data_IF_613297487425
#
_entry.id   IF_613297487425
#
_cell.length_a   1.000
_cell.length_b   1.000
_cell.length_c   1.000
_cell.angle_alpha   90.00
_cell.angle_beta   90.00
_cell.angle_gamma   90.00
#
_symmetry.space_group_name_H-M   'P 1'
#
loop_
_entity.id
_entity.type
_entity.pdbx_description
1 polymer ?
#
# COMPACT_ATOMS: atom_id res chain seq x y z
N UNK A 1 7.41 -51.61 28.93
CA UNK A 1 8.31 -50.07 29.34
C UNK A 1 8.12 -49.69 28.35
N UNK A 2 7.76 -48.18 28.31
CA UNK A 2 7.27 -47.32 28.61
C UNK A 2 8.65 -46.56 29.70
N UNK A 3 9.19 -45.80 28.87
CA UNK A 3 10.22 -44.44 29.88
C UNK A 3 9.38 -43.48 29.13
N UNK A 4 8.50 -42.64 29.83
CA UNK A 4 8.74 -41.28 28.86
C UNK A 4 9.65 -40.49 29.31
N UNK A 5 10.22 -39.55 29.11
CA UNK A 5 11.65 -38.52 29.49
C UNK A 5 10.49 -36.90 29.97
N UNK A 6 9.42 -37.04 31.22
CA UNK A 6 9.36 -35.94 31.26
C UNK A 6 10.23 -34.87 30.87
N UNK A 7 10.03 -33.72 30.23
CA UNK A 7 10.27 -32.19 30.18
C UNK A 7 9.71 -31.32 31.09
N UNK A 8 10.76 -31.11 32.25
CA UNK A 8 10.29 -30.41 33.21
C UNK A 8 9.78 -28.87 32.91
N UNK A 9 8.67 -27.86 32.94
CA UNK A 9 8.27 -27.01 32.80
C UNK A 9 8.76 -25.87 33.66
N UNK A 10 10.25 -25.41 33.11
CA UNK A 10 10.82 -24.22 34.04
C UNK A 10 11.88 -23.99 33.30
N UNK A 11 12.50 -23.76 32.22
CA UNK A 11 13.90 -23.46 32.16
C UNK A 11 13.63 -21.30 32.00
N UNK A 12 14.02 -20.83 33.49
CA UNK A 12 13.67 -19.33 33.73
C UNK A 12 14.11 -18.73 33.04
N UNK A 13 13.88 -17.97 31.80
CA UNK A 13 14.45 -16.98 31.10
C UNK A 13 15.34 -16.18 31.72
N UNK A 14 16.25 -15.67 31.90
CA UNK A 14 17.39 -14.56 32.86
C UNK A 14 16.92 -13.69 32.70
N UNK A 15 16.30 -12.45 33.60
CA UNK A 15 15.90 -11.29 33.70
C UNK A 15 16.67 -10.98 32.75
N UNK A 16 15.59 -9.72 32.08
CA UNK A 16 16.39 -8.77 30.84
C UNK A 16 16.74 -7.68 31.72
N UNK A 17 18.08 -7.41 31.79
CA UNK A 17 18.51 -6.18 32.90
C UNK A 17 18.80 -5.17 31.42
N UNK A 18 18.97 -3.72 31.89
CA UNK A 18 19.40 -2.61 31.22
C UNK A 18 21.02 -2.83 30.49
N UNK A 19 22.02 -3.93 30.89
CA UNK A 19 23.02 -3.45 30.37
C UNK A 19 22.94 -4.42 29.48
N UNK A 20 21.92 -5.92 29.03
CA UNK A 20 22.02 -6.67 28.15
C UNK A 20 20.66 -5.73 27.28
N UNK A 21 19.87 -5.04 27.48
CA UNK A 21 19.09 -4.29 26.35
C UNK A 21 19.96 -3.40 25.97
N UNK A 22 21.07 -2.66 26.55
CA UNK A 22 21.83 -1.63 26.25
C UNK A 22 23.36 -2.30 25.10
N UNK A 23 23.53 -3.64 25.50
CA UNK A 23 24.58 -4.60 24.36
C UNK A 23 23.61 -5.00 23.11
N UNK A 24 22.41 -4.94 23.13
CA UNK A 24 21.24 -5.56 21.92
C UNK A 24 21.44 -3.89 21.47
N UNK A 25 21.09 -2.89 21.74
CA UNK A 25 20.89 -2.06 20.68
C UNK A 25 22.10 -1.59 20.27
N UNK A 26 23.40 -1.83 21.36
CA UNK A 26 24.70 -1.65 20.53
C UNK A 26 25.23 -1.98 19.38
N UNK A 27 24.69 -3.17 19.49
CA UNK A 27 24.99 -4.41 18.65
C UNK A 27 24.18 -4.28 17.16
N UNK A 28 23.12 -3.28 17.51
CA UNK A 28 21.99 -3.31 16.30
C UNK A 28 22.15 -1.79 15.49
N UNK A 29 22.97 -0.94 16.52
CA UNK A 29 23.49 0.63 16.27
C UNK A 29 25.03 0.67 14.93
N UNK A 30 25.98 -0.42 15.80
CA UNK A 30 26.86 -1.30 14.93
C UNK A 30 26.61 -1.50 13.40
N UNK A 31 25.35 -2.42 13.17
CA UNK A 31 24.87 -2.82 11.80
C UNK A 31 24.70 -1.56 11.23
N UNK A 32 25.43 -1.57 10.16
CA UNK A 32 25.27 0.00 9.37
C UNK A 32 23.64 0.48 8.89
N UNK A 33 22.64 -0.66 9.19
CA UNK A 33 21.39 -0.61 8.78
C UNK A 33 20.51 -0.08 10.01
N UNK A 34 20.30 1.78 9.58
CA UNK A 34 20.10 2.53 10.39
C UNK A 34 18.31 2.23 10.60
N UNK A 35 17.96 1.72 9.61
CA UNK A 35 16.23 1.35 9.84
C UNK A 35 16.17 0.27 10.37
N UNK A 36 17.25 -1.21 10.23
CA UNK A 36 17.15 -2.14 11.39
C UNK A 36 17.14 -1.49 13.27
N UNK A 37 18.01 -0.84 13.39
CA UNK A 37 17.86 -0.14 14.77
C UNK A 37 16.62 0.20 15.11
N UNK A 38 16.12 1.50 14.20
CA UNK A 38 14.77 1.83 15.05
C UNK A 38 13.92 0.76 14.78
N UNK A 39 13.12 -0.37 14.38
CA UNK A 39 12.26 -1.00 13.85
C UNK A 39 12.89 -2.31 15.62
N UNK A 40 14.34 -2.33 15.86
CA UNK A 40 14.33 -3.21 16.74
C UNK A 40 14.17 -2.63 17.99
N UNK A 41 14.69 -1.56 18.37
CA UNK A 41 14.07 -0.89 19.45
C UNK A 41 12.74 -0.31 19.82
N UNK A 42 12.30 -0.36 18.33
CA UNK A 42 10.23 0.68 18.77
C UNK A 42 10.18 -0.95 19.21
N UNK A 43 10.22 -2.33 18.52
CA UNK A 43 9.91 -3.61 19.35
C UNK A 43 10.14 -3.82 20.42
N UNK A 44 11.26 -3.64 20.40
CA UNK A 44 11.66 -4.12 21.91
C UNK A 44 11.33 -3.27 22.79
N UNK A 45 11.23 -1.95 22.86
CA UNK A 45 10.71 -1.14 23.87
C UNK A 45 9.01 -1.08 23.77
N UNK A 46 7.78 -1.89 22.86
CA UNK A 46 6.54 -2.02 23.10
C UNK A 46 6.52 -3.44 23.87
N UNK A 47 7.29 -4.66 23.50
CA UNK A 47 7.30 -5.77 23.98
C UNK A 47 7.56 -5.68 25.80
N UNK A 48 8.89 -4.49 26.07
CA UNK A 48 8.91 -4.32 27.57
C UNK A 48 7.99 -3.52 28.79
N UNK A 49 7.08 -2.67 27.55
CA UNK A 49 6.16 -1.82 28.18
C UNK A 49 4.87 -2.95 27.91
N UNK A 50 4.25 -3.72 27.41
CA UNK A 50 3.65 -4.70 27.39
C UNK A 50 3.80 -5.78 28.83
N UNK A 51 5.48 -5.69 29.57
CA UNK A 51 5.66 -6.69 30.75
C UNK A 51 5.83 -5.39 31.56
N UNK A 52 5.54 -4.45 31.94
CA UNK A 52 5.47 -3.24 32.32
C UNK A 52 6.73 -3.03 33.12
N UNK A 53 7.72 -3.47 31.84
CA UNK A 53 9.66 -3.15 32.41
C UNK A 53 9.81 -1.83 31.91
N UNK A 54 8.93 -0.81 32.45
CA UNK A 54 8.76 0.70 32.07
C UNK A 54 10.26 1.46 31.86
N UNK A 55 11.00 1.26 33.45
CA UNK A 55 12.12 1.46 32.79
C UNK A 55 13.36 1.07 31.81
N UNK A 56 13.35 -0.11 31.39
CA UNK A 56 13.70 -0.64 30.17
C UNK A 56 13.46 0.12 28.86
N UNK A 57 11.98 -0.16 29.00
CA UNK A 57 11.28 0.55 27.46
C UNK A 57 11.85 1.84 27.24
N UNK A 58 11.93 2.59 28.45
CA UNK A 58 12.91 3.89 28.72
C UNK A 58 14.23 4.02 27.92
N UNK A 59 14.46 3.15 28.06
CA UNK A 59 16.34 3.20 27.92
C UNK A 59 16.00 2.90 25.59
N UNK A 60 15.10 1.91 25.38
CA UNK A 60 14.81 1.67 23.81
C UNK A 60 13.98 3.00 23.25
N UNK A 61 13.14 3.49 24.17
CA UNK A 61 12.60 4.83 23.46
C UNK A 61 13.90 6.13 23.58
N UNK A 62 14.93 6.43 24.75
CA UNK A 62 15.72 7.83 24.00
C UNK A 62 16.60 7.32 23.35
N UNK A 63 16.75 6.00 23.42
CA UNK A 63 18.01 5.74 21.96
C UNK A 63 17.54 5.97 20.94
N UNK A 64 16.54 5.50 20.70
CA UNK A 64 15.28 5.66 19.09
C UNK A 64 15.40 7.12 18.97
N UNK A 65 15.10 8.02 19.74
CA UNK A 65 15.21 9.24 19.62
C UNK A 65 16.19 10.05 19.69
N UNK A 66 17.20 9.68 19.98
CA UNK A 66 18.62 10.65 19.95
C UNK A 66 19.03 10.07 18.49
N UNK A 67 19.02 8.81 17.86
CA UNK A 67 19.44 8.11 16.81
C UNK A 67 18.65 9.11 15.98
N UNK A 68 17.85 9.28 15.62
CA UNK A 68 17.02 10.12 14.77
C UNK A 68 16.58 11.51 14.56
N UNK A 69 17.23 12.16 15.72
CA UNK A 69 17.29 13.33 15.96
C UNK A 69 17.81 14.47 14.52
N UNK A 70 18.67 13.42 13.47
CA UNK A 70 19.12 14.59 11.94
C UNK A 70 18.91 14.23 11.22
N UNK A 71 17.79 12.81 10.75
CA UNK A 71 17.28 12.21 9.70
C UNK A 71 16.16 13.20 8.97
N UNK A 72 16.00 13.65 7.70
CA UNK A 72 14.95 14.34 7.12
C UNK A 72 13.84 13.16 6.33
N UNK A 73 13.58 11.98 6.98
CA UNK A 73 12.38 11.04 6.07
C UNK A 73 11.69 11.06 7.36
N UNK A 74 10.33 11.54 6.99
CA UNK A 74 9.27 11.46 7.61
C UNK A 74 9.09 10.35 8.49
N UNK A 75 9.51 9.67 8.30
CA UNK A 75 8.82 8.02 9.07
C UNK A 75 9.57 8.15 10.19
N UNK A 76 11.45 8.33 10.35
CA UNK A 76 11.96 8.57 11.09
C UNK A 76 11.91 9.48 12.33
N UNK A 77 11.13 10.39 11.60
CA UNK A 77 10.78 11.58 12.37
C UNK A 77 9.59 11.07 13.33
N UNK A 78 8.58 10.84 12.73
CA UNK A 78 7.61 10.23 13.56
C UNK A 78 7.26 9.27 14.68
N UNK A 79 8.62 8.72 14.10
CA UNK A 79 9.13 7.65 15.19
C UNK A 79 10.02 8.10 16.25
N UNK A 80 10.86 9.02 15.78
CA UNK A 80 11.25 9.80 17.32
C UNK A 80 10.58 10.50 17.82
N UNK A 81 9.82 11.29 17.51
CA UNK A 81 8.44 12.09 18.17
C UNK A 81 7.98 11.71 19.52
N UNK A 82 7.11 9.81 18.61
CA UNK A 82 6.79 9.33 19.48
C UNK A 82 7.27 8.90 20.71
N UNK A 83 8.45 8.13 20.27
CA UNK A 83 9.81 7.56 21.57
C UNK A 83 10.15 8.78 22.29
N UNK A 84 10.11 10.04 21.97
CA UNK A 84 10.50 11.39 22.89
C UNK A 84 9.36 11.10 23.61
N UNK A 85 7.85 11.37 23.29
CA UNK A 85 6.65 11.34 23.94
C UNK A 85 6.50 10.47 25.16
N UNK A 86 7.29 9.07 24.31
CA UNK A 86 6.33 7.97 25.57
C UNK A 86 7.74 7.82 26.49
N UNK A 87 9.04 8.32 26.44
CA UNK A 87 10.08 7.87 27.38
C UNK A 87 9.60 9.56 28.15
N UNK A 88 9.22 10.80 28.01
CA UNK A 88 9.02 11.84 28.90
C UNK A 88 7.69 11.45 29.64
N UNK A 89 7.01 10.47 29.07
CA UNK A 89 6.02 9.44 29.86
C UNK A 89 6.35 8.93 30.98
N UNK A 90 7.49 8.21 30.48
CA UNK A 90 7.99 6.98 31.38
C UNK A 90 8.84 7.13 32.35
N UNK A 91 9.63 8.36 31.93
CA UNK A 91 10.97 8.88 33.22
C UNK A 91 10.40 9.33 34.47
N UNK A 92 8.90 9.48 34.87
CA UNK A 92 8.51 10.18 35.75
C UNK A 92 8.94 9.26 36.68
N UNK A 93 8.47 7.84 36.59
CA UNK A 93 8.21 6.56 38.15
C UNK A 93 6.80 6.58 38.43
N UNK A 94 6.06 7.45 37.62
CA UNK A 94 5.13 7.05 38.65
C UNK A 94 4.03 6.03 37.16
N UNK A 95 3.53 5.49 37.68
CA UNK A 95 2.36 4.21 37.44
C UNK A 95 1.37 5.60 36.51
N UNK A 96 1.21 5.15 34.78
CA UNK A 96 0.82 6.39 33.97
C UNK A 96 -0.76 6.28 34.42
N UNK A 97 -1.52 7.48 34.41
CA UNK A 97 -2.94 7.46 35.00
C UNK A 97 -3.74 7.35 33.40
N UNK A 98 -4.90 6.99 33.55
CA UNK A 98 -5.90 6.90 32.29
C UNK A 98 -5.77 7.18 31.04
N UNK A 99 -5.17 8.64 30.83
CA UNK A 99 -4.87 9.59 30.06
C UNK A 99 -3.66 8.82 29.42
N UNK A 100 -2.74 8.70 29.76
CA UNK A 100 -1.67 8.30 29.01
C UNK A 100 -1.69 6.78 28.53
N UNK A 101 -2.77 5.86 28.98
CA UNK A 101 -3.30 4.50 28.37
C UNK A 101 -3.99 4.79 27.53
N UNK A 102 -4.75 5.57 27.24
CA UNK A 102 -5.52 6.22 25.71
C UNK A 102 -4.58 6.81 25.08
N UNK A 103 -3.50 7.35 25.29
CA UNK A 103 -2.22 8.08 24.34
C UNK A 103 -1.81 6.66 23.72
N UNK A 104 -1.29 5.50 24.74
CA UNK A 104 -0.56 4.61 24.35
C UNK A 104 -1.85 3.51 23.62
N UNK A 105 -2.86 3.58 23.81
CA UNK A 105 -4.05 2.58 23.21
C UNK A 105 -3.89 3.09 21.69
N UNK A 106 -4.33 4.72 21.62
CA UNK A 106 -4.33 5.19 20.28
C UNK A 106 -2.96 5.78 19.17
N UNK A 107 -2.37 4.84 19.64
CA UNK A 107 -0.72 5.06 19.03
C UNK A 107 -0.49 3.72 18.96
N UNK A 108 -0.75 2.96 19.60
CA UNK A 108 -0.92 1.17 19.52
C UNK A 108 -1.77 0.80 18.24
N UNK A 109 -3.29 1.78 18.20
CA UNK A 109 -4.24 1.90 17.30
C UNK A 109 -3.83 1.72 15.68
N UNK A 110 -2.84 3.38 15.59
CA UNK A 110 -2.41 3.58 14.92
C UNK A 110 -1.33 3.08 14.11
N UNK A 111 -0.28 2.62 14.98
CA UNK A 111 0.61 1.69 14.52
C UNK A 111 0.59 0.14 14.53
N UNK A 112 -0.54 -0.55 14.96
CA UNK A 112 -1.26 -1.66 14.64
C UNK A 112 -1.89 -1.80 13.11
N UNK A 113 -1.62 -1.04 12.07
CA UNK A 113 -2.21 -0.72 11.05
C UNK A 113 -0.98 -0.88 10.20
N UNK A 114 0.16 -1.15 10.92
CA UNK A 114 1.64 -1.30 9.96
C UNK A 114 1.10 -3.02 9.58
N UNK A 115 1.72 -3.44 8.55
CA UNK A 115 1.06 -4.77 8.20
C UNK A 115 2.82 -5.33 8.96
N UNK A 116 2.89 -6.74 8.82
CA UNK A 116 4.79 -7.25 9.23
C UNK A 116 5.45 -7.18 7.53
N UNK A 117 4.59 -7.02 5.88
CA UNK A 117 5.12 -6.88 5.11
C UNK A 117 6.01 -5.28 5.03
N UNK A 118 5.35 -4.35 5.89
CA UNK A 118 5.41 -2.54 5.45
C UNK A 118 7.02 -2.44 6.30
N UNK A 119 6.78 -3.29 7.59
CA UNK A 119 8.17 -3.37 8.33
C UNK A 119 9.06 -4.19 7.64
N UNK A 120 8.84 -5.37 6.94
CA UNK A 120 10.05 -6.36 5.66
C UNK A 120 10.25 -5.25 5.22
N UNK A 121 9.45 -4.71 4.79
CA UNK A 121 9.93 -3.58 3.05
C UNK A 121 10.83 -3.09 3.72
N UNK A 122 10.50 -1.98 4.99
CA UNK A 122 11.38 -1.06 5.39
C UNK A 122 12.97 -1.42 5.99
N UNK A 123 12.43 -2.93 6.00
CA UNK A 123 14.20 -3.46 6.56
C UNK A 123 14.91 -4.35 5.72
N UNK A 124 14.57 -4.66 4.39
CA UNK A 124 15.15 -5.23 3.33
C UNK A 124 15.60 -4.60 2.07
N UNK A 125 15.25 -2.56 2.13
CA UNK A 125 15.57 -1.87 1.59
C UNK A 125 16.35 -1.21 2.13
N UNK A 126 16.93 -1.42 3.62
CA UNK A 126 18.19 -0.66 4.54
C UNK A 126 19.07 -2.18 4.46
N UNK A 127 18.97 -3.14 4.58
CA UNK A 127 20.05 -4.38 5.15
C UNK A 127 20.86 -4.88 4.03
N UNK A 128 21.54 -3.86 3.03
CA UNK A 128 22.71 -4.02 2.18
C UNK A 128 23.52 -2.70 2.89
N UNK A 129 24.60 -3.13 3.28
CA UNK A 129 25.47 -2.81 4.21
C UNK A 129 26.30 -2.26 2.72
N UNK A 130 26.44 -1.06 2.42
CA UNK A 130 27.76 -0.60 1.65
C UNK A 130 28.54 -0.82 1.26
N UNK A 131 29.07 -1.72 0.11
CA UNK A 131 30.40 -2.20 -0.74
C UNK A 131 29.98 -3.46 -1.10
N UNK A 132 30.23 -3.65 -2.05
CA UNK A 132 30.85 -3.79 -3.27
C UNK A 132 29.75 -4.37 -4.87
N UNK A 133 30.21 -3.66 -5.54
CA UNK A 133 29.48 -4.03 -7.14
C UNK A 133 28.80 -2.91 -7.28
N UNK A 134 29.32 -1.87 -7.88
CA UNK A 134 28.62 -0.49 -9.17
C UNK A 134 28.04 -1.48 -9.57
N UNK A 135 26.80 -0.85 -9.92
CA UNK A 135 25.28 -1.30 -10.66
C UNK A 135 26.09 -1.58 -12.18
N UNK A 136 25.56 -2.52 -12.94
CA UNK A 136 25.70 -2.86 -14.07
C UNK A 136 24.37 -2.24 -14.79
N UNK A 137 24.90 -0.95 -15.85
CA UNK A 137 23.81 -0.33 -16.65
C UNK A 137 23.64 1.10 -15.79
N UNK A 138 24.84 1.98 -14.98
CA UNK A 138 24.68 3.35 -15.67
C UNK A 138 25.02 3.65 -17.53
N UNK A 139 23.95 2.86 -17.95
CA UNK A 139 24.09 3.23 -19.42
C UNK A 139 23.18 4.58 -20.18
N UNK A 140 23.64 5.64 -19.80
CA UNK A 140 22.80 6.39 -20.73
C UNK A 140 21.60 6.67 -21.13
N UNK A 141 20.64 7.97 -20.42
CA UNK A 141 19.54 8.80 -20.18
C UNK A 141 19.73 8.54 -22.33
N UNK A 142 18.30 8.48 -22.79
CA UNK A 142 18.37 9.23 -24.30
C UNK A 142 18.28 10.53 -23.94
N UNK A 143 19.33 11.30 -24.83
CA UNK A 143 19.10 12.61 -25.08
C UNK A 143 17.36 12.55 -25.48
N UNK A 144 16.33 13.68 -24.56
CA UNK A 144 15.22 14.07 -25.02
C UNK A 144 15.73 15.05 -25.90
N UNK A 145 14.65 14.85 -26.93
CA UNK A 145 15.19 15.62 -28.28
C UNK A 145 14.30 17.04 -27.80
N UNK A 146 15.49 18.43 -28.28
CA UNK A 146 15.28 19.71 -27.76
C UNK A 146 14.15 20.12 -27.72
N UNK A 147 13.54 20.75 -26.19
CA UNK A 147 12.12 21.45 -26.23
C UNK A 147 12.08 22.04 -27.53
N UNK A 148 10.21 22.26 -28.01
CA UNK A 148 9.70 23.13 -28.33
C UNK A 148 9.89 23.82 -26.84
N UNK A 149 9.84 25.31 -27.11
CA UNK A 149 9.98 26.14 -25.71
C UNK A 149 8.19 26.61 -25.38
N UNK A 150 7.87 26.37 -24.33
CA UNK A 150 6.77 26.32 -23.41
C UNK A 150 5.95 25.90 -23.03
N UNK A 151 6.40 25.30 -21.96
CA UNK A 151 5.12 25.10 -20.42
C UNK A 151 6.46 24.42 -19.43
N UNK A 152 6.78 24.97 -18.46
CA UNK A 152 7.53 24.91 -17.05
C UNK A 152 6.19 24.47 -16.32
N UNK A 153 6.12 22.96 -16.07
CA UNK A 153 5.01 22.57 -15.32
C UNK A 153 5.91 22.06 -13.68
N UNK A 154 5.89 22.67 -12.75
CA UNK A 154 6.47 22.34 -11.86
C UNK A 154 5.84 20.92 -11.29
N UNK A 155 6.42 19.96 -11.23
CA UNK A 155 5.97 19.00 -10.06
C UNK A 155 5.35 19.34 -8.66
N UNK A 156 4.38 19.08 -8.24
CA UNK A 156 3.65 19.08 -7.37
C UNK A 156 2.37 18.24 -6.91
N UNK A 157 2.84 17.06 -5.70
CA UNK A 157 2.14 16.18 -5.73
C UNK A 157 1.16 16.34 -4.55
N UNK A 158 -0.30 15.56 -4.85
CA UNK A 158 -1.45 15.84 -4.18
C UNK A 158 -1.33 15.99 -2.69
N UNK A 159 -2.10 16.38 -1.77
CA UNK A 159 -1.94 16.23 -0.16
C UNK A 159 -1.62 14.92 0.22
N UNK A 160 -0.63 14.59 1.04
CA UNK A 160 -0.36 13.92 2.07
C UNK A 160 -1.06 13.89 3.43
N UNK A 161 -0.87 13.45 3.98
CA UNK A 161 -1.76 13.08 5.95
C UNK A 161 -0.69 14.49 6.26
N UNK A 162 -1.94 16.08 6.77
CA UNK A 162 -0.72 17.07 7.16
C UNK A 162 -1.47 16.95 8.83
N UNK A 163 -0.83 16.72 9.46
CA UNK A 163 -0.63 16.57 11.12
C UNK A 163 -0.52 17.98 11.56
N UNK A 164 -1.53 18.63 12.13
CA UNK A 164 -1.53 19.46 13.28
C UNK A 164 -2.70 19.44 13.67
N UNK A 165 -2.44 19.33 15.29
CA UNK A 165 -3.63 19.17 16.43
C UNK A 165 -4.52 21.09 16.40
N UNK A 166 -5.63 20.53 16.55
CA UNK A 166 -6.30 21.50 16.84
C UNK A 166 -6.44 22.01 18.39
N UNK A 167 -5.56 23.12 18.42
CA UNK A 167 -5.95 24.12 20.14
C UNK A 167 -6.79 24.91 19.67
N UNK A 168 -7.67 25.00 20.65
CA UNK A 168 -8.66 26.17 21.72
C UNK A 168 -9.66 27.05 20.50
N UNK A 169 -11.32 26.13 20.49
CA UNK A 169 -12.11 27.25 20.91
C UNK A 169 -13.10 26.92 21.98
N UNK A 170 -13.25 27.99 22.39
CA UNK A 170 -14.19 28.08 23.54
C UNK A 170 -15.73 27.93 23.44
N UNK A 171 -16.12 27.12 24.36
CA UNK A 171 -17.93 26.93 24.24
C UNK A 171 -18.31 28.23 24.09
N UNK A 172 -19.46 28.27 23.30
CA UNK A 172 -20.42 29.04 22.95
C UNK A 172 -21.30 29.40 21.92
N UNK A 173 -21.91 28.20 21.50
CA UNK A 173 -23.76 28.53 21.03
C UNK A 173 -24.21 27.17 21.61
N UNK A 174 -25.35 27.54 22.17
CA UNK A 174 -26.62 26.17 22.86
C UNK A 174 -26.91 26.69 21.52
N UNK A 175 -27.98 25.59 20.78
CA UNK A 175 -29.14 26.15 19.70
C UNK A 175 -29.59 24.20 19.62
N UNK A 176 -30.55 24.03 20.53
CA UNK A 176 -31.66 23.02 19.99
C UNK A 176 -31.23 21.68 19.27
N UNK A 177 -31.26 20.61 20.04
CA UNK A 177 -31.38 19.59 19.43
C UNK A 177 -33.16 19.09 18.96
N UNK A 178 -33.10 18.70 17.67
CA UNK A 178 -34.45 18.31 17.58
C UNK A 178 -34.35 16.93 17.87
N UNK A 179 -35.70 16.59 18.21
CA UNK A 179 -35.66 14.92 19.20
C UNK A 179 -35.86 13.66 17.62
N UNK A 180 -34.91 12.80 17.68
CA UNK A 180 -35.51 11.63 17.37
C UNK A 180 -35.29 11.31 15.70
N UNK A 181 -33.70 11.51 15.45
CA UNK A 181 -33.24 11.05 13.86
C UNK A 181 -33.80 9.39 13.63
N UNK A 182 -34.76 9.62 12.33
CA UNK A 182 -34.99 8.23 12.17
C UNK A 182 -33.73 7.54 11.49
N UNK A 183 -33.19 6.53 11.29
CA UNK A 183 -31.81 6.25 11.20
C UNK A 183 -32.32 6.42 9.69
N UNK A 184 -31.27 7.30 8.72
CA UNK A 184 -30.91 7.30 7.43
C UNK A 184 -30.89 6.27 7.01
N UNK A 185 -31.69 5.88 5.87
CA UNK A 185 -31.63 4.73 4.75
C UNK A 185 -30.05 5.09 4.66
N UNK A 186 -29.16 4.11 4.68
CA UNK A 186 -27.54 3.91 4.23
C UNK A 186 -28.39 3.85 2.67
N UNK A 187 -27.22 4.52 1.59
CA UNK A 187 -27.05 5.01 1.05
C UNK A 187 -25.52 4.30 0.46
N UNK A 188 -26.45 3.34 -0.54
CA UNK A 188 -25.07 2.53 -1.49
C UNK A 188 -24.43 2.88 -2.84
N UNK A 189 -23.14 3.10 -2.65
CA UNK A 189 -22.08 3.39 -3.87
C UNK A 189 -21.04 2.06 -4.35
N UNK A 190 -21.17 1.69 -5.27
CA UNK A 190 -20.07 0.88 -6.10
C UNK A 190 -19.44 1.95 -6.76
N UNK A 191 -17.90 1.65 -6.60
CA UNK A 191 -16.86 2.35 -7.48
C UNK A 191 -16.17 1.42 -8.31
N UNK A 192 -15.87 2.04 -9.57
CA UNK A 192 -15.00 0.49 -10.28
C UNK A 192 -13.55 1.78 -10.39
N UNK A 193 -12.75 1.51 -9.80
CA UNK A 193 -10.89 1.93 -10.35
C UNK A 193 -10.55 1.41 -11.11
N UNK A 194 -10.32 -0.24 -11.18
CA UNK A 194 -9.55 -0.82 -12.03
C UNK A 194 -9.74 -0.70 -13.39
N UNK A 195 -9.08 -0.18 -13.99
CA UNK A 195 -9.64 0.32 -15.27
C UNK A 195 -10.46 1.88 -15.71
N UNK A 196 -11.61 1.80 -16.27
CA UNK A 196 -12.05 3.24 -16.64
C UNK A 196 -12.97 3.57 -15.27
N UNK A 197 -13.42 4.30 -14.92
CA UNK A 197 -13.67 5.07 -13.65
C UNK A 197 -15.18 4.94 -14.31
N UNK A 198 -15.84 4.01 -12.80
CA UNK A 198 -16.96 3.96 -13.11
C UNK A 198 -17.50 4.74 -11.56
N UNK A 199 -18.82 5.25 -11.83
CA UNK A 199 -19.27 5.31 -10.28
C UNK A 199 -20.98 4.92 -10.40
N UNK A 200 -21.42 3.97 -9.51
CA UNK A 200 -22.98 3.61 -9.44
C UNK A 200 -23.54 3.66 -8.41
N UNK A 201 -24.90 4.30 -8.58
CA UNK A 201 -25.44 3.57 -7.71
C UNK A 201 -26.87 3.07 -7.95
N UNK A 202 -27.16 1.61 -6.91
CA UNK A 202 -28.21 0.90 -7.38
C UNK A 202 -28.16 0.14 -9.04
N UNK A 203 -26.66 -0.26 -9.62
CA UNK A 203 -26.37 -0.85 -10.47
C UNK A 203 -26.58 0.11 -11.56
N UNK A 204 -26.86 1.81 -11.52
CA UNK A 204 -26.56 2.74 -12.33
C UNK A 204 -25.71 3.67 -12.40
N UNK A 205 -24.39 3.14 -13.84
CA UNK A 205 -23.60 4.54 -13.93
C UNK A 205 -24.32 5.97 -13.22
N UNK A 206 -23.81 7.07 -13.06
CA UNK A 206 -23.76 8.04 -12.65
C UNK A 206 -23.13 9.50 -13.62
N UNK A 207 -23.87 10.42 -13.92
CA UNK A 207 -23.08 11.35 -14.49
C UNK A 207 -21.92 12.33 -14.31
N UNK A 208 -21.43 12.15 -14.69
CA UNK A 208 -20.05 12.74 -13.05
C UNK A 208 -19.81 14.45 -14.21
N UNK A 209 -20.51 14.84 -14.82
CA UNK A 209 -20.49 15.32 -15.58
C UNK A 209 -19.39 16.22 -16.33
N UNK A 210 -19.10 17.61 -16.65
CA UNK A 210 -18.06 17.98 -17.66
C UNK A 210 -17.11 19.22 -16.59
N UNK A 211 -17.62 19.13 -15.50
CA UNK A 211 -16.51 19.76 -14.23
C UNK A 211 -15.21 19.07 -14.06
N UNK A 212 -14.13 18.96 -14.91
CA UNK A 212 -12.92 17.93 -14.41
C UNK A 212 -12.45 18.18 -12.86
N UNK A 213 -12.33 19.44 -12.54
CA UNK A 213 -12.12 19.72 -11.01
C UNK A 213 -13.19 19.20 -9.53
N UNK A 214 -14.33 19.04 -9.78
CA UNK A 214 -14.98 18.35 -9.16
C UNK A 214 -15.40 17.06 -9.30
N UNK A 215 -15.22 16.36 -10.51
CA UNK A 215 -14.78 14.71 -11.34
C UNK A 215 -13.43 14.66 -9.85
N UNK A 216 -12.10 15.24 -9.79
CA UNK A 216 -11.37 14.87 -9.74
C UNK A 216 -11.13 14.88 -8.01
N UNK A 217 -11.60 15.90 -7.31
CA UNK A 217 -12.36 15.87 -5.80
C UNK A 217 -13.08 14.85 -5.95
N UNK A 218 -14.08 14.74 -6.50
CA UNK A 218 -14.89 13.03 -5.97
C UNK A 218 -14.25 11.81 -5.96
N UNK A 219 -13.82 11.56 -7.10
CA UNK A 219 -12.67 10.24 -7.10
C UNK A 219 -11.62 10.14 -6.14
N UNK A 220 -11.23 11.52 -5.80
CA UNK A 220 -10.15 11.25 -4.72
C UNK A 220 -11.36 10.86 -3.56
N UNK A 221 -11.65 11.83 -3.39
CA UNK A 221 -12.62 11.50 -1.90
C UNK A 221 -13.56 9.99 -2.03
N UNK A 222 -13.27 9.51 -2.62
CA UNK A 222 -13.92 7.99 -3.15
C UNK A 222 -12.54 7.24 -2.63
N UNK A 223 -11.47 7.22 -3.39
CA UNK A 223 -10.56 6.52 -3.43
C UNK A 223 -9.67 6.60 -1.64
N UNK A 224 -10.16 7.73 -1.05
CA UNK A 224 -9.23 8.22 0.31
C UNK A 224 -10.66 7.49 1.37
N UNK A 225 -11.71 7.27 0.90
CA UNK A 225 -12.49 6.99 1.99
C UNK A 225 -12.46 5.88 2.95
N UNK A 226 -12.64 6.18 4.24
CA UNK A 226 -13.30 7.11 4.90
C UNK A 226 -12.77 8.38 5.35
N UNK A 227 -11.34 8.39 5.16
CA UNK A 227 -10.58 9.08 5.35
C UNK A 227 -11.11 10.06 5.09
N UNK A 228 -10.48 11.38 6.11
CA UNK A 228 -10.63 13.16 5.79
C UNK A 228 -9.85 13.90 4.95
N UNK A 229 -10.27 14.67 3.63
CA UNK A 229 -9.29 15.26 3.23
C UNK A 229 -9.18 16.87 3.81
N UNK A 230 -8.54 17.65 3.48
CA UNK A 230 -7.97 18.83 4.11
C UNK A 230 -8.60 19.93 3.19
N UNK A 231 -9.52 20.83 3.32
CA UNK A 231 -10.06 21.55 2.54
C UNK A 231 -8.81 23.05 2.24
N UNK A 232 -7.84 23.22 2.76
CA UNK A 232 -6.72 24.20 2.51
C UNK A 232 -5.94 23.39 1.70
N UNK A 233 -5.28 22.06 1.40
CA UNK A 233 -4.73 20.74 0.77
C UNK A 233 -5.37 21.19 -0.53
N UNK A 234 -7.01 20.90 -0.43
CA UNK A 234 -7.25 20.83 -2.07
C UNK A 234 -7.29 21.95 -2.82
N UNK A 235 -7.16 23.73 -1.67
CA UNK A 235 -7.51 24.66 -2.40
C UNK A 235 -6.05 24.52 -3.14
N UNK A 236 -4.91 24.56 -2.31
CA UNK A 236 -3.54 24.58 -2.98
C UNK A 236 -2.97 23.85 -4.23
N UNK A 237 -3.59 22.07 -4.12
CA UNK A 237 -3.72 21.41 -4.81
C UNK A 237 -4.27 21.72 -6.29
N UNK A 238 -5.53 22.40 -6.76
CA UNK A 238 -5.75 22.23 -7.37
C UNK A 238 -6.31 23.81 -8.00
N UNK A 239 -6.25 24.63 -6.90
CA UNK A 239 -6.00 26.20 -7.77
C UNK A 239 -4.77 26.91 -7.02
N UNK A 240 -3.11 26.30 -7.31
CA UNK A 240 -2.19 26.81 -6.98
C UNK A 240 -2.31 28.33 -7.60
N UNK A 241 -2.70 28.96 -8.12
CA UNK A 241 -2.42 30.25 -8.93
C UNK A 241 -3.59 31.22 -8.32
N UNK A 242 -4.51 30.09 -7.71
CA UNK A 242 -5.59 31.55 -7.35
C UNK A 242 -5.58 31.96 -6.10
N UNK A 243 -5.94 33.50 -6.01
CA UNK A 243 -6.01 33.92 -4.71
C UNK A 243 -6.82 33.36 -3.83
N UNK A 244 -6.72 33.84 -2.20
CA UNK A 244 -7.16 32.99 -1.25
C UNK A 244 -8.70 32.47 -1.33
N UNK A 245 -9.67 34.15 -1.77
CA UNK A 245 -10.97 34.17 -1.23
C UNK A 245 -11.30 33.54 -2.36
N UNK A 246 -10.98 33.63 -4.03
CA UNK A 246 -11.07 33.05 -5.27
C UNK A 246 -11.09 31.61 -5.19
N UNK A 247 -10.13 30.95 -4.61
CA UNK A 247 -10.05 29.58 -4.72
C UNK A 247 -10.88 28.75 -3.73
N UNK A 248 -11.32 29.06 -2.56
CA UNK A 248 -12.63 28.95 -1.58
C UNK A 248 -13.55 29.39 -2.06
N UNK A 249 -14.31 30.35 -2.93
CA UNK A 249 -15.21 29.95 -3.65
C UNK A 249 -15.52 29.03 -4.74
N UNK A 250 -14.32 28.75 -5.59
CA UNK A 250 -14.09 27.74 -6.89
C UNK A 250 -14.50 26.39 -5.97
N UNK A 251 -13.50 26.03 -5.09
CA UNK A 251 -13.97 25.04 -4.10
C UNK A 251 -15.29 24.57 -3.85
N UNK A 252 -15.75 25.77 -3.47
CA UNK A 252 -16.97 25.53 -2.55
C UNK A 252 -18.50 25.20 -4.14
N UNK A 253 -17.91 26.25 -5.41
CA UNK A 253 -18.84 25.42 -6.20
C UNK A 253 -18.36 24.05 -6.73
N UNK A 254 -17.16 23.64 -6.70
CA UNK A 254 -16.35 22.54 -7.10
C UNK A 254 -17.18 20.90 -6.26
N UNK A 255 -16.98 20.85 -4.94
CA UNK A 255 -18.13 20.45 -3.30
C UNK A 255 -19.74 20.94 -3.45
N UNK A 256 -20.09 21.96 -4.28
CA UNK A 256 -21.60 21.55 -4.68
C UNK A 256 -22.07 20.78 -5.90
N UNK A 257 -21.06 20.84 -7.28
CA UNK A 257 -21.22 19.85 -8.23
C UNK A 257 -21.12 18.31 -8.11
N UNK A 258 -19.83 18.21 -6.74
CA UNK A 258 -19.74 16.72 -6.02
C UNK A 258 -21.04 16.16 -5.31
N UNK A 259 -21.98 17.52 -4.61
CA UNK A 259 -22.84 17.01 -3.58
C UNK A 259 -23.87 16.38 -4.81
N UNK A 260 -23.93 17.46 -5.92
CA UNK A 260 -25.38 17.07 -6.72
C UNK A 260 -24.86 15.65 -7.36
N UNK A 261 -23.53 15.37 -7.61
CA UNK A 261 -23.46 14.20 -8.60
C UNK A 261 -24.19 12.94 -7.53
N UNK A 262 -24.01 13.21 -6.83
CA UNK A 262 -23.65 11.62 -5.35
C UNK A 262 -25.49 11.71 -5.43
N UNK A 263 -26.32 12.95 -4.98
CA UNK A 263 -27.49 13.03 -4.89
C UNK A 263 -28.59 12.79 -6.08
N UNK A 264 -27.69 12.28 -7.65
CA UNK A 264 -28.23 11.99 -8.64
C UNK A 264 -28.92 11.32 -8.86
N UNK A 265 -30.80 11.09 -8.84
CA UNK A 265 -31.90 9.76 -9.12
C UNK A 265 -31.75 9.16 -7.41
N UNK A 266 -32.14 9.68 -6.33
CA UNK A 266 -32.24 9.45 -5.13
C UNK A 266 -33.39 10.29 -4.21
N UNK A 267 -33.78 9.73 -3.62
CA UNK A 267 -34.99 11.11 -2.79
C UNK A 267 -33.68 11.82 -1.91
N UNK A 268 -34.30 13.18 -1.92
CA UNK A 268 -33.52 14.50 -0.83
C UNK A 268 -33.67 13.97 0.40
N UNK A 269 -34.23 13.22 0.60
CA UNK A 269 -33.82 13.23 2.21
C UNK A 269 -32.91 11.65 2.45
N UNK A 270 -32.74 10.97 1.48
CA UNK A 270 -31.35 10.07 1.68
C UNK A 270 -30.46 10.43 1.54
N UNK A 271 -30.24 11.00 0.58
CA UNK A 271 -28.90 12.27 -0.12
C UNK A 271 -28.28 13.43 0.57
N UNK A 272 -29.16 13.83 1.66
CA UNK A 272 -28.48 14.88 2.49
C UNK A 272 -27.29 14.70 3.17
N UNK A 273 -26.58 15.37 3.31
CA UNK A 273 -25.10 15.02 4.00
C UNK A 273 -24.49 14.18 3.35
N UNK A 274 -24.51 13.31 2.41
CA UNK A 274 -23.41 12.50 1.69
C UNK A 274 -22.05 12.78 2.05
N UNK A 275 -21.89 13.93 1.80
CA UNK A 275 -20.10 15.02 1.42
C UNK A 275 -20.68 15.45 2.86
N UNK A 276 -19.63 15.70 3.99
CA UNK A 276 -19.62 16.41 5.25
C UNK A 276 -18.45 17.14 5.12
N UNK A 277 -18.36 18.30 5.64
CA UNK A 277 -17.39 19.12 6.17
C UNK A 277 -17.47 19.55 7.56
N UNK A 278 -16.24 18.97 8.13
CA UNK A 278 -16.35 19.33 9.51
C UNK A 278 -14.66 19.87 9.81
N UNK A 279 -14.49 20.77 10.70
CA UNK A 279 -13.23 21.17 11.38
C UNK A 279 -12.48 21.59 10.11
N UNK A 280 -12.63 21.74 8.80
CA UNK A 280 -11.94 22.19 7.48
C UNK A 280 -11.59 21.54 6.58
N UNK A 281 -12.11 19.74 6.73
CA UNK A 281 -11.71 18.55 6.35
C UNK A 281 -13.02 18.20 5.67
N UNK A 282 -12.89 17.54 4.61
CA UNK A 282 -14.09 17.01 3.73
C UNK A 282 -14.04 15.59 3.83
N UNK A 283 -14.88 14.86 4.16
CA UNK A 283 -15.16 13.55 3.69
C UNK A 283 -16.51 12.96 3.19
N UNK A 284 -16.31 11.64 2.94
CA UNK A 284 -17.31 10.83 2.75
C UNK A 284 -18.57 10.42 3.93
N UNK A 285 -19.76 10.67 3.84
CA UNK A 285 -20.57 10.27 5.35
C UNK A 285 -20.78 9.13 5.84
N UNK A 286 -20.66 8.14 6.66
CA UNK A 286 -20.27 6.93 7.09
C UNK A 286 -21.87 6.70 6.70
N UNK A 287 -22.99 7.05 6.01
CA UNK A 287 -24.04 6.66 5.64
C UNK A 287 -24.33 6.64 4.03
N UNK A 288 -23.12 6.79 3.30
CA UNK A 288 -22.41 6.72 2.20
C UNK A 288 -21.78 5.15 2.52
N UNK A 289 -22.18 4.36 2.51
CA UNK A 289 -21.73 2.60 1.88
C UNK A 289 -21.07 2.72 0.45
N UNK A 290 -19.60 2.47 0.32
CA UNK A 290 -18.96 2.32 -0.76
C UNK A 290 -18.15 0.99 -0.97
N UNK A 291 -18.74 0.37 -1.92
CA UNK A 291 -18.09 -0.99 -2.21
C UNK A 291 -17.05 -0.34 -3.50
N UNK A 292 -15.95 -1.34 -3.27
CA UNK A 292 -14.76 -0.86 -4.25
C UNK A 292 -14.41 -2.06 -4.69
N UNK A 293 -14.13 -2.34 -6.45
CA UNK A 293 -13.59 -3.34 -6.42
C UNK A 293 -12.10 -3.04 -6.05
N UNK A 294 -11.03 -1.98 -6.23
CA UNK A 294 -9.97 -2.19 -5.48
C UNK A 294 -9.97 -2.99 -3.77
N UNK A 295 -10.64 -2.71 -3.55
CA UNK A 295 -10.98 -3.23 -1.76
C UNK A 295 -11.34 -4.80 -1.96
N UNK A 296 -12.36 -5.13 -3.28
CA UNK A 296 -12.44 -6.95 -3.06
C UNK A 296 -11.53 -7.13 -4.08
N UNK A 297 -10.45 -6.94 -4.63
CA UNK A 297 -9.50 -7.28 -5.22
C UNK A 297 -8.57 -7.59 -4.44
N UNK A 298 -7.86 -6.49 -3.80
CA UNK A 298 -7.17 -6.67 -2.51
C UNK A 298 -7.52 -7.76 -1.24
N UNK A 299 -8.90 -8.01 -1.23
CA UNK A 299 -9.38 -9.16 -0.18
C UNK A 299 -9.40 -10.43 -0.59
N UNK A 300 -9.48 -10.49 -1.98
CA UNK A 300 -9.39 -11.68 -3.02
C UNK A 300 -7.90 -12.25 -2.79
N UNK A 301 -6.72 -10.87 -3.14
CA UNK A 301 -5.27 -11.28 -3.02
C UNK A 301 -5.16 -12.06 -1.86
N UNK A 302 -5.62 -11.05 -0.49
CA UNK A 302 -5.03 -11.37 0.71
C UNK A 302 -5.94 -13.01 1.22
N UNK A 303 -6.91 -13.45 0.69
CA UNK A 303 -7.49 -14.46 0.89
C UNK A 303 -6.77 -15.89 0.41
N UNK A 304 -6.83 -15.45 -0.91
CA UNK A 304 -5.33 -16.54 -2.09
C UNK A 304 -4.61 -16.61 -0.92
N UNK A 305 -3.48 -15.76 -0.82
CA UNK A 305 -2.51 -15.88 0.08
C UNK A 305 -2.49 -16.70 1.14
N UNK A 306 -3.43 -16.29 2.33
CA UNK A 306 -3.72 -16.86 3.20
C UNK A 306 -4.26 -18.19 3.11
N UNK A 307 -4.82 -19.31 2.19
CA UNK A 307 -5.31 -19.94 1.84
C UNK A 307 -4.34 -21.22 1.54
N UNK A 308 -3.02 -20.64 0.25
CA UNK A 308 -2.12 -21.10 0.33
C UNK A 308 -1.02 -21.53 1.29
N UNK A 309 -0.80 -20.82 1.87
CA UNK A 309 -0.07 -21.02 3.45
C UNK A 309 -0.85 -21.61 4.44
N UNK A 310 -2.02 -22.22 4.46
CA UNK A 310 -2.76 -23.16 5.03
C UNK A 310 -2.75 -24.46 3.86
N UNK A 311 -2.40 -24.57 2.86
CA UNK A 311 -2.07 -25.66 2.05
C UNK A 311 -3.68 -26.10 1.25
N UNK A 312 -4.55 -25.12 1.46
CA UNK A 312 -5.72 -25.01 0.41
C UNK A 312 -5.80 -24.40 -0.72
N UNK A 313 -4.75 -24.69 -1.38
CA UNK A 313 -4.35 -24.65 -3.13
C UNK A 313 -5.47 -24.21 -3.78
N UNK A 314 -6.46 -25.07 -4.23
CA UNK A 314 -7.59 -24.83 -4.86
C UNK A 314 -8.34 -24.18 -4.36
N UNK A 315 -8.81 -23.46 -3.03
CA UNK A 315 -9.42 -22.63 -2.85
C UNK A 315 -8.71 -21.09 -3.00
N UNK A 316 -7.39 -21.23 -2.50
CA UNK A 316 -6.90 -20.02 -3.47
C UNK A 316 -6.48 -19.61 -4.56
N UNK A 317 -6.88 -20.51 -5.48
CA UNK A 317 -6.67 -20.26 -7.26
C UNK A 317 -8.24 -19.66 -7.26
N UNK A 318 -9.25 -20.04 -6.59
CA UNK A 318 -10.53 -20.05 -7.06
C UNK A 318 -10.57 -18.10 -6.37
N UNK A 319 -9.85 -17.59 -5.10
CA UNK A 319 -9.75 -16.38 -5.09
C UNK A 319 -8.69 -15.39 -5.70
N UNK A 320 -7.74 -16.55 -6.27
CA UNK A 320 -6.61 -15.57 -7.37
C UNK A 320 -7.74 -15.33 -8.52
N UNK A 321 -8.36 -16.31 -9.21
CA UNK A 321 -9.01 -16.16 -10.65
C UNK A 321 -9.81 -15.14 -10.40
N UNK A 322 -10.79 -14.97 -8.78
CA UNK A 322 -11.95 -13.58 -8.86
C UNK A 322 -10.63 -12.38 -8.66
N UNK A 323 -9.96 -12.62 -8.18
CA UNK A 323 -9.16 -11.29 -8.20
C UNK A 323 -8.91 -10.59 -9.24
N UNK A 324 -8.33 -11.75 -10.28
CA UNK A 324 -7.90 -11.41 -11.89
C UNK A 324 -8.96 -10.82 -12.87
N UNK A 325 -10.03 -11.55 -12.48
CA UNK A 325 -11.21 -10.65 -13.10
C UNK A 325 -12.04 -9.57 -12.86
N UNK A 326 -11.29 -8.77 -11.45
CA UNK A 326 -11.83 -7.53 -11.39
C UNK A 326 -11.26 -6.78 -11.79
N UNK A 327 -9.55 -6.64 -12.07
CA UNK A 327 -8.25 -6.12 -12.71
C UNK A 327 -8.50 -6.17 -14.12
N UNK A 328 -9.27 -5.31 -14.64
CA UNK A 328 -9.77 -5.09 -15.86
C UNK A 328 -8.68 -4.72 -16.61
N UNK A 329 -7.86 -3.52 -16.25
CA UNK A 329 -6.87 -2.94 -16.94
C UNK A 329 -6.41 -1.55 -15.49
N UNK A 330 -5.26 -0.94 -15.67
CA UNK A 330 -4.84 0.18 -14.92
C UNK A 330 -5.41 0.73 -13.65
N UNK A 331 -5.13 1.08 -12.62
CA UNK A 331 -6.01 1.87 -11.76
C UNK A 331 -5.92 3.16 -12.42
N UNK A 332 -7.07 3.69 -12.74
CA UNK A 332 -7.72 4.93 -13.06
C UNK A 332 -7.19 5.03 -14.56
N UNK A 333 -7.04 4.62 -15.12
CA UNK A 333 -6.90 4.89 -16.95
C UNK A 333 -6.89 5.90 -17.40
N UNK A 334 -8.17 7.03 -17.03
CA UNK A 334 -8.16 7.96 -17.66
C UNK A 334 -7.60 9.05 -16.93
N UNK A 335 -6.89 8.88 -15.87
CA UNK A 335 -5.92 9.26 -15.01
C UNK A 335 -4.87 9.62 -15.05
N UNK A 336 -4.04 9.24 -15.78
CA UNK A 336 -3.01 8.74 -16.20
C UNK A 336 -2.18 10.05 -15.57
N UNK A 337 -2.38 11.42 -15.86
CA UNK A 337 -0.98 12.70 -15.52
C UNK A 337 -1.52 12.86 -14.20
N UNK A 338 -2.43 12.28 -13.15
CA UNK A 338 -2.70 12.89 -11.63
C UNK A 338 -1.82 12.16 -11.13
N UNK A 339 -0.44 13.03 -10.40
CA UNK A 339 1.00 12.37 -9.79
C UNK A 339 -0.12 11.76 -8.56
N UNK A 340 -1.09 11.80 -8.23
CA UNK A 340 -2.02 10.82 -6.57
C UNK A 340 -2.25 9.43 -7.28
N UNK A 341 -2.51 9.23 -8.33
CA UNK A 341 -2.89 7.97 -8.35
C UNK A 341 -1.62 6.97 -9.21
N UNK A 342 -0.51 7.61 -9.10
CA UNK A 342 1.11 6.94 -9.44
C UNK A 342 1.36 5.72 -8.61
N UNK A 343 1.61 5.99 -7.01
CA UNK A 343 1.63 4.49 -6.16
C UNK A 343 0.96 3.88 -6.16
N UNK A 344 -0.47 4.31 -5.76
CA UNK A 344 -1.10 3.30 -5.94
C UNK A 344 -1.40 2.47 -7.21
N UNK A 345 -1.47 2.89 -8.32
CA UNK A 345 -1.44 2.10 -9.76
C UNK A 345 -0.21 1.19 -9.43
N UNK A 346 0.83 1.95 -9.45
CA UNK A 346 1.85 0.91 -9.33
C UNK A 346 1.58 -0.35 -8.29
N UNK A 347 1.27 -0.11 -7.23
CA UNK A 347 1.37 -1.20 -6.01
C UNK A 347 -0.07 -2.01 -6.23
N UNK A 348 -0.69 -1.34 -7.21
CA UNK A 348 -2.11 -2.48 -7.30
C UNK A 348 -1.26 -3.39 -8.53
N UNK A 349 -0.60 -2.82 -9.81
CA UNK A 349 -0.05 -3.47 -10.75
C UNK A 349 0.75 -4.66 -10.43
N UNK A 350 1.77 -4.53 -9.49
CA UNK A 350 2.10 -5.19 -8.76
C UNK A 350 1.46 -6.44 -8.34
N UNK A 351 0.61 -5.94 -6.84
CA UNK A 351 -0.12 -6.85 -6.63
C UNK A 351 -0.68 -7.85 -7.75
N UNK A 352 -1.14 -7.39 -8.95
CA UNK A 352 -1.71 -8.23 -10.18
C UNK A 352 -0.80 -8.83 -10.50
N UNK A 353 0.58 -8.34 -10.56
CA UNK A 353 1.46 -9.69 -11.44
C UNK A 353 1.98 -10.89 -10.59
N UNK A 354 1.59 -10.22 -9.43
CA UNK A 354 2.13 -11.66 -8.15
C UNK A 354 0.85 -12.51 -7.94
N UNK A 355 -0.03 -12.56 -8.51
CA UNK A 355 -1.20 -12.86 -8.56
C UNK A 355 -1.48 -13.77 -10.10
N UNK A 356 -0.91 -12.72 -11.32
CA UNK A 356 -0.53 -13.86 -12.16
C UNK A 356 0.33 -14.87 -12.08
N UNK A 357 1.48 -14.81 -11.56
CA UNK A 357 2.55 -15.98 -11.35
C UNK A 357 2.06 -17.16 -10.45
N UNK A 358 0.94 -16.43 -9.61
CA UNK A 358 0.99 -17.67 -8.51
C UNK A 358 0.07 -18.37 -9.52
N UNK A 359 -1.37 -17.57 -10.35
CA UNK A 359 -2.05 -18.91 -10.76
C UNK A 359 -1.23 -19.31 -11.85
N UNK A 360 -0.07 -18.70 -13.05
CA UNK A 360 0.52 -19.49 -13.91
C UNK A 360 1.14 -20.48 -13.13
N UNK A 361 2.11 -20.01 -11.96
CA UNK A 361 3.02 -21.51 -11.61
C UNK A 361 1.73 -22.64 -10.52
N UNK A 362 0.99 -22.44 -10.40
CA UNK A 362 -0.13 -23.33 -9.73
C UNK A 362 -0.72 -24.21 -11.08
N UNK A 363 -1.00 -23.73 -12.12
CA UNK A 363 -1.84 -24.57 -13.15
C UNK A 363 -0.12 -25.34 -14.09
N UNK A 364 0.96 -24.59 -14.49
CA UNK A 364 2.09 -25.49 -14.53
C UNK A 364 1.93 -26.57 -13.79
N UNK A 365 1.86 -26.91 -12.44
CA UNK A 365 2.37 -27.67 -11.85
C UNK A 365 1.25 -28.79 -11.61
N UNK A 366 0.33 -28.70 -11.52
CA UNK A 366 -1.02 -29.22 -11.46
C UNK A 366 -1.37 -29.56 -13.22
N UNK A 367 -0.50 -29.12 -14.41
CA UNK A 367 -0.86 -29.99 -15.70
C UNK A 367 -1.83 -29.64 -16.36
N UNK A 368 -2.33 -28.32 -15.51
CA UNK A 368 -3.06 -27.44 -16.56
C UNK A 368 -2.33 -26.03 -17.48
N UNK A 369 -1.92 -27.04 -18.43
CA UNK A 369 -0.72 -26.16 -19.09
C UNK A 369 -1.14 -25.09 -19.88
N UNK A 370 -2.76 -24.66 -20.21
CA UNK A 370 -3.46 -24.19 -21.23
C UNK A 370 -3.80 -23.12 -20.40
N UNK A 371 -4.15 -23.15 -19.33
CA UNK A 371 -4.94 -22.14 -18.65
C UNK A 371 -3.25 -21.73 -17.82
N UNK A 372 -2.46 -22.07 -17.72
CA UNK A 372 -1.16 -21.42 -17.10
C UNK A 372 -0.48 -20.53 -18.06
N UNK A 373 -1.04 -20.81 -19.23
CA UNK A 373 -0.47 -20.52 -20.98
C UNK A 373 -1.20 -18.69 -20.93
N UNK A 374 -1.89 -19.17 -20.69
CA UNK A 374 -3.02 -17.78 -20.52
C UNK A 374 -3.05 -16.57 -19.66
N UNK A 375 -2.29 -17.23 -18.02
CA UNK A 375 -1.98 -16.24 -17.21
C UNK A 375 -0.71 -15.67 -17.42
N UNK A 376 0.08 -16.64 -18.20
CA UNK A 376 1.31 -15.73 -18.76
C UNK A 376 1.34 -14.70 -19.36
N UNK A 377 0.51 -15.06 -20.97
CA UNK A 377 -0.11 -13.65 -21.57
C UNK A 377 -0.37 -12.44 -21.01
N UNK A 378 -1.09 -12.75 -20.56
CA UNK A 378 -1.67 -11.62 -19.40
C UNK A 378 -0.57 -10.53 -18.86
N UNK A 379 0.42 -11.51 -18.01
CA UNK A 379 1.54 -11.28 -17.57
C UNK A 379 2.28 -10.30 -18.12
N UNK A 380 2.53 -11.09 -19.89
CA UNK A 380 3.38 -10.67 -20.48
C UNK A 380 2.95 -9.38 -21.12
N UNK A 381 1.65 -9.18 -21.17
CA UNK A 381 0.84 -7.83 -21.91
C UNK A 381 1.29 -6.76 -21.01
N UNK A 382 1.88 -7.28 -19.48
CA UNK A 382 2.02 -5.69 -18.58
C UNK A 382 3.74 -5.49 -18.86
N UNK A 383 3.96 -6.37 -18.47
CA UNK A 383 5.56 -6.65 -18.46
C UNK A 383 6.16 -7.50 -19.39
N UNK A 384 6.73 -7.42 -20.68
CA UNK A 384 7.05 -7.85 -22.07
C UNK A 384 8.48 -8.66 -21.47
N UNK A 385 9.37 -7.98 -20.40
CA UNK A 385 10.66 -8.74 -20.27
C UNK A 385 10.36 -9.44 -18.75
N UNK A 386 9.78 -10.24 -18.41
CA UNK A 386 9.46 -11.07 -17.65
C UNK A 386 10.13 -12.45 -18.04
N UNK A 387 11.26 -12.59 -17.77
CA UNK A 387 11.80 -13.72 -18.15
C UNK A 387 11.38 -14.91 -17.02
N UNK A 388 10.85 -15.04 -15.81
CA UNK A 388 10.09 -16.02 -15.14
C UNK A 388 8.70 -16.75 -15.80
N UNK A 389 7.89 -15.82 -16.21
CA UNK A 389 6.72 -16.07 -17.30
C UNK A 389 7.47 -16.56 -18.34
N UNK A 390 7.80 -16.36 -19.09
CA UNK A 390 8.68 -17.07 -20.39
C UNK A 390 9.10 -18.11 -20.09
N UNK A 391 9.57 -18.50 -19.03
CA UNK A 391 10.37 -20.30 -18.46
C UNK A 391 9.25 -20.82 -18.44
N UNK A 392 7.73 -20.38 -17.28
CA UNK A 392 6.74 -21.27 -17.59
C UNK A 392 6.59 -21.33 -18.80
N UNK A 393 5.67 -20.66 -20.00
CA UNK A 393 6.03 -20.65 -21.02
C UNK A 393 6.28 -21.89 -21.93
N UNK A 394 7.77 -21.91 -21.45
CA UNK A 394 8.88 -22.80 -22.40
C UNK A 394 8.65 -24.04 -21.72
N UNK A 395 8.51 -24.57 -20.37
CA UNK A 395 7.44 -25.71 -19.53
C UNK A 395 5.77 -26.33 -19.86
N UNK A 396 5.45 -25.21 -20.11
CA UNK A 396 4.12 -25.93 -20.32
C UNK A 396 3.75 -26.30 -22.02
N UNK A 397 4.45 -25.20 -22.82
CA UNK A 397 5.10 -26.24 -24.85
C UNK A 397 5.23 -27.20 -24.43
N UNK A 398 6.91 -27.75 -24.02
CA UNK A 398 7.44 -28.64 -23.73
C UNK A 398 6.73 -29.68 -22.91
N UNK A 399 5.59 -29.66 -22.25
CA UNK A 399 4.76 -30.75 -22.01
C UNK A 399 3.16 -31.18 -22.89
N UNK A 400 3.25 -29.68 -23.34
CA UNK A 400 2.15 -30.30 -24.47
C UNK A 400 3.09 -31.11 -25.54
N UNK A 401 4.06 -31.33 -25.95
CA UNK A 401 4.75 -32.09 -26.93
C UNK A 401 5.33 -30.85 -27.91
N UNK A 402 5.12 -29.72 -27.48
CA UNK A 402 4.86 -28.33 -29.01
C UNK A 402 6.32 -27.74 -28.33
N UNK A 403 7.59 -28.66 -28.45
CA UNK A 403 9.16 -28.70 -28.37
C UNK A 403 9.14 -26.99 -29.17
N UNK A 404 8.71 -27.17 -30.22
CA UNK A 404 9.51 -25.85 -31.34
C UNK A 404 9.10 -24.54 -30.84
N UNK A 405 7.99 -24.25 -30.15
CA UNK A 405 6.97 -23.53 -29.70
C UNK A 405 7.96 -22.54 -28.18
N UNK A 406 8.29 -23.62 -27.64
CA UNK A 406 9.09 -23.26 -26.36
C UNK A 406 10.44 -22.77 -26.81
N UNK A 407 10.99 -23.67 -27.72
CA UNK A 407 12.54 -23.15 -28.13
C UNK A 407 12.15 -21.33 -29.07
N UNK A 408 11.02 -21.27 -29.81
CA UNK A 408 10.73 -19.96 -30.45
C UNK A 408 10.50 -19.03 -29.15
N UNK A 409 10.12 -19.38 -28.21
CA UNK A 409 9.63 -18.47 -27.04
C UNK A 409 11.16 -18.19 -26.14
N UNK A 410 11.70 -18.87 -26.19
CA UNK A 410 13.65 -18.28 -26.07
C UNK A 410 13.95 -17.73 -26.67
N UNK A 411 13.99 -17.48 -27.79
CA UNK A 411 14.68 -16.67 -29.15
C UNK A 411 13.94 -15.42 -29.08
N UNK A 412 12.52 -15.32 -29.07
CA UNK A 412 11.62 -14.02 -28.82
C UNK A 412 12.44 -13.13 -27.88
N UNK A 413 12.54 -13.80 -26.34
CA UNK A 413 13.36 -13.37 -24.99
C UNK A 413 14.63 -13.04 -25.48
N UNK A 414 15.53 -13.60 -25.88
CA UNK A 414 16.41 -13.24 -26.18
C UNK A 414 16.54 -11.90 -26.97
N UNK A 415 15.58 -11.67 -27.88
CA UNK A 415 16.27 -10.58 -29.16
C UNK A 415 15.41 -9.57 -28.67
N UNK A 416 14.00 -9.34 -27.38
CA UNK A 416 13.32 -8.40 -26.90
C UNK A 416 14.51 -8.30 -26.07
N UNK A 417 15.05 -8.81 -24.78
CA UNK A 417 16.07 -8.56 -23.68
C UNK A 417 17.37 -7.77 -24.57
N UNK A 418 18.11 -8.50 -25.55
CA UNK A 418 19.01 -7.38 -26.37
C UNK A 418 18.50 -6.57 -26.79
N UNK A 419 17.23 -6.17 -27.52
CA UNK A 419 17.06 -4.74 -28.22
C UNK A 419 16.41 -3.21 -27.03
N UNK A 420 16.08 -4.20 -26.27
CA UNK A 420 15.55 -3.05 -24.99
C UNK A 420 16.66 -2.94 -24.16
N UNK A 421 17.28 -3.68 -23.51
CA UNK A 421 18.30 -3.93 -22.44
C UNK A 421 19.66 -4.17 -22.91
N UNK A 422 20.31 -4.30 -23.87
CA UNK A 422 21.58 -4.99 -24.53
C UNK A 422 21.73 -6.02 -23.39
N UNK A 423 20.78 -6.95 -23.06
CA UNK A 423 21.42 -8.08 -21.91
C UNK A 423 20.69 -9.40 -22.56
N UNK A 424 21.60 -10.50 -22.39
CA UNK A 424 21.41 -11.59 -22.67
C UNK A 424 20.41 -12.39 -21.40
N UNK A 425 19.60 -13.54 -21.53
CA UNK A 425 18.67 -14.24 -21.31
C UNK A 425 19.67 -14.37 -19.57
N UNK A 426 19.08 -14.48 -18.58
CA UNK A 426 19.52 -15.16 -17.54
C UNK A 426 19.33 -16.45 -17.68
N UNK A 427 20.75 -16.75 -16.44
CA UNK A 427 21.39 -18.38 -16.54
C UNK A 427 20.04 -19.35 -16.08
N UNK A 428 19.28 -18.70 -15.65
CA UNK A 428 17.92 -20.08 -15.48
C UNK A 428 17.47 -20.14 -16.78
N UNK A 429 17.10 -19.63 -16.98
CA UNK A 429 16.09 -18.86 -18.87
C UNK A 429 17.44 -19.87 -19.99
N UNK A 430 18.74 -19.96 -20.04
CA UNK A 430 19.42 -20.26 -20.81
C UNK A 430 19.74 -21.66 -20.49
N UNK A 431 19.46 -22.10 -19.08
CA UNK A 431 19.81 -23.65 -18.70
C UNK A 431 18.48 -24.19 -19.25
N UNK A 432 17.30 -23.80 -18.72
CA UNK A 432 16.28 -24.60 -19.51
C UNK A 432 16.08 -24.42 -20.66
N UNK A 433 16.55 -23.28 -21.60
CA UNK A 433 16.63 -23.54 -23.12
C UNK A 433 17.81 -24.87 -23.57
N UNK A 434 18.35 -25.12 -23.03
CA UNK A 434 19.58 -26.09 -22.95
C UNK A 434 19.22 -27.13 -22.81
N UNK A 435 18.61 -27.66 -21.56
CA UNK A 435 17.57 -29.15 -21.44
C UNK A 435 16.64 -29.25 -22.65
N UNK A 436 15.86 -27.92 -22.43
CA UNK A 436 14.85 -28.34 -23.89
C UNK A 436 15.62 -28.40 -25.65
N UNK A 437 17.18 -28.56 -25.49
CA UNK A 437 17.65 -28.70 -27.12
C UNK A 437 17.82 -30.52 -26.72
N UNK A 438 18.40 -30.60 -25.63
CA UNK A 438 18.58 -32.11 -25.47
C UNK A 438 17.90 -32.96 -25.39
N UNK A 439 15.90 -32.95 -24.75
CA UNK A 439 15.13 -33.55 -25.31
C UNK A 439 14.95 -34.10 -24.04
N UNK A 440 15.68 -33.43 -22.95
CA UNK A 440 14.92 -33.97 -21.07
C UNK A 440 13.60 -33.85 -21.01
N UNK A 441 12.76 -34.98 -20.13
CA UNK A 441 11.17 -34.30 -19.59
C UNK A 441 11.88 -33.15 -18.45
N UNK A 442 10.73 -32.15 -18.60
CA UNK A 442 11.23 -31.18 -17.55
C UNK A 442 9.46 -31.08 -17.00
#
# INVERSE_FOLDING_TARGET
MVEQGQRSPGERYRPLDADFVRRILDAAQQGENRLSFCSVAWELGQDLVARGEYGLADVCFDRLSSFAGGVEDHFLVEAARAAKLLSSALGGGQTPGEDLREVVETLRQDLTRLTPEDVRWATATLASPAGSGAPPNAARLPRVPAAHPGARSAFRPAPGPGSRPAADYRAGDRRKIPARLDTPGRVEFEVRFLGRFELLRQGRALDLGRSGKARTILKYLLARSPRPVSRDCLIEWLWPESGARRARWSLNAAMSSVRKILSEGGRARELEGLVVCEAGYYRLSPNARISSDVHEFEARCRNGRLLEESGRASEAVEEYERAVELYRDDYMIEDLYEDWTLIERERLADTHMDVLDRLARHYAETGQAREAIRACYRALERDPCRESTYRILMQCYARLGLRHRALQQYRMTEELLGSRYGTSPSPQTRALYRSLLRGLNI
#
